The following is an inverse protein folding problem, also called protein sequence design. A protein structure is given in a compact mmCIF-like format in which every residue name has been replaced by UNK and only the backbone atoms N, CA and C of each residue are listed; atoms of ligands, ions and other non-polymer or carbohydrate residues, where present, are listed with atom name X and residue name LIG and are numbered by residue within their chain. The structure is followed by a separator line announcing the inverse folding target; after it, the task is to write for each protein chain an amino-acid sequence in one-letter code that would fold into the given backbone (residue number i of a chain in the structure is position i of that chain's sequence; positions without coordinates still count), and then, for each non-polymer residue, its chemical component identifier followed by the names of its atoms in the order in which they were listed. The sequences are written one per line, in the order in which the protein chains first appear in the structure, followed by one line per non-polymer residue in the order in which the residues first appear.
data_IF_864602355464
#
_entry.id   IF_864602355464
#
_cell.length_a   1.000
_cell.length_b   1.000
_cell.length_c   1.000
_cell.angle_alpha   90.00
_cell.angle_beta   90.00
_cell.angle_gamma   90.00
#
_symmetry.space_group_name_H-M   'P 1'
#
loop_
_entity.id
_entity.type
_entity.pdbx_description
1 polymer ?
#
# COMPACT_ATOMS: atom_id res chain seq x y z
N UNK A 1 10.36 -34.41 59.63
CA UNK A 1 10.47 -32.93 58.57
C UNK A 1 11.14 -31.85 58.75
N UNK A 2 12.44 -32.56 58.22
CA UNK A 2 13.61 -31.66 57.57
C UNK A 2 13.20 -31.23 55.96
N UNK A 3 12.67 -31.88 55.10
CA UNK A 3 12.41 -31.29 53.65
C UNK A 3 11.47 -30.22 53.51
N UNK A 4 10.57 -29.81 54.48
CA UNK A 4 9.87 -28.68 54.57
C UNK A 4 10.52 -27.47 54.12
N UNK A 5 11.65 -27.44 55.36
CA UNK A 5 12.12 -26.16 56.16
C UNK A 5 13.38 -25.92 55.12
N UNK A 6 13.59 -27.07 54.06
CA UNK A 6 14.78 -26.30 53.33
C UNK A 6 14.22 -25.83 51.79
N UNK A 7 12.87 -26.30 51.58
CA UNK A 7 11.79 -25.78 50.80
C UNK A 7 11.87 -23.93 50.88
N UNK A 8 11.54 -24.12 52.06
CA UNK A 8 11.16 -22.61 52.38
C UNK A 8 12.16 -21.45 52.69
N UNK A 9 13.53 -22.21 53.18
CA UNK A 9 14.87 -21.37 53.15
C UNK A 9 14.99 -20.88 51.63
N UNK A 10 14.94 -21.31 50.86
CA UNK A 10 15.19 -21.16 49.22
C UNK A 10 14.03 -20.77 48.47
N UNK A 11 12.77 -20.08 49.15
CA UNK A 11 11.76 -19.46 48.55
C UNK A 11 12.15 -18.38 48.42
N UNK A 12 13.03 -17.46 48.59
CA UNK A 12 13.33 -16.44 48.05
C UNK A 12 14.17 -16.57 46.66
N UNK A 13 15.36 -17.62 46.35
CA UNK A 13 15.83 -17.80 45.14
C UNK A 13 14.60 -17.92 44.60
N UNK A 14 13.81 -18.97 44.77
CA UNK A 14 13.08 -19.81 43.84
C UNK A 14 12.09 -18.66 43.08
N UNK A 15 11.60 -17.29 43.83
CA UNK A 15 11.22 -16.07 43.28
C UNK A 15 12.57 -15.74 42.30
N UNK A 16 13.15 -15.50 42.69
CA UNK A 16 14.15 -14.67 41.88
C UNK A 16 14.72 -15.46 40.84
N UNK A 17 14.79 -17.04 40.53
CA UNK A 17 14.75 -17.49 39.26
C UNK A 17 13.27 -17.32 38.38
N UNK A 18 12.35 -17.92 39.36
CA UNK A 18 10.58 -17.69 38.09
C UNK A 18 10.97 -16.16 37.60
N UNK A 19 11.28 -15.06 38.45
CA UNK A 19 11.18 -13.80 37.91
C UNK A 19 12.11 -13.48 36.86
N UNK A 20 13.25 -14.50 36.85
CA UNK A 20 14.36 -14.00 35.62
C UNK A 20 13.75 -14.57 34.48
N UNK A 21 13.24 -16.25 34.61
CA UNK A 21 12.94 -16.40 33.73
C UNK A 21 11.56 -15.64 32.98
N UNK A 22 10.89 -15.05 33.48
CA UNK A 22 9.76 -14.49 33.17
C UNK A 22 10.66 -13.09 32.32
N UNK A 23 11.20 -12.81 32.82
CA UNK A 23 11.80 -11.53 32.58
C UNK A 23 12.33 -11.74 31.32
N UNK A 24 12.77 -12.77 31.42
CA UNK A 24 13.96 -13.26 29.86
C UNK A 24 12.84 -13.64 28.97
N UNK A 25 11.67 -14.28 28.90
CA UNK A 25 10.79 -14.30 28.09
C UNK A 25 9.98 -12.73 27.41
N UNK A 26 9.97 -11.79 28.44
CA UNK A 26 8.94 -10.90 28.15
C UNK A 26 10.31 -9.92 27.02
N UNK A 27 11.39 -10.29 27.83
CA UNK A 27 12.44 -9.33 27.37
C UNK A 27 13.01 -9.66 25.62
N UNK A 28 12.52 -11.46 25.86
CA UNK A 28 12.69 -12.21 24.27
C UNK A 28 12.13 -11.74 23.35
N UNK A 29 10.41 -11.59 23.56
CA UNK A 29 9.27 -11.23 23.04
C UNK A 29 9.34 -9.51 22.34
N UNK A 30 9.93 -8.42 23.60
CA UNK A 30 9.86 -7.50 23.18
C UNK A 30 11.41 -7.44 22.22
N UNK A 31 12.37 -7.92 22.71
CA UNK A 31 13.26 -8.27 21.42
C UNK A 31 12.88 -8.38 19.68
N UNK A 32 11.94 -9.27 19.72
CA UNK A 32 11.42 -10.11 18.37
C UNK A 32 10.94 -8.73 18.18
N UNK A 33 9.93 -8.40 19.06
CA UNK A 33 9.00 -7.29 18.58
C UNK A 33 9.76 -6.14 17.98
N UNK A 34 11.22 -5.67 18.38
CA UNK A 34 11.83 -4.37 17.79
C UNK A 34 12.75 -5.20 16.93
N UNK A 35 12.89 -6.04 16.65
CA UNK A 35 13.56 -6.68 15.36
C UNK A 35 12.69 -6.16 13.79
N UNK A 36 13.24 -5.42 13.12
CA UNK A 36 12.01 -5.39 11.91
C UNK A 36 12.02 -6.63 11.61
N UNK A 37 10.81 -7.35 11.27
CA UNK A 37 10.56 -8.26 11.12
C UNK A 37 11.24 -9.24 9.63
N UNK A 38 11.87 -9.74 10.40
CA UNK A 38 12.70 -10.81 9.27
C UNK A 38 11.84 -11.88 8.71
N UNK A 39 10.73 -11.67 8.58
CA UNK A 39 9.74 -12.50 8.28
C UNK A 39 8.76 -11.65 7.08
N UNK A 40 9.31 -10.72 6.86
CA UNK A 40 9.08 -10.25 5.46
C UNK A 40 8.42 -11.57 4.49
N UNK A 41 7.39 -11.87 4.01
CA UNK A 41 7.22 -12.77 3.42
C UNK A 41 7.61 -11.95 1.76
N UNK A 42 8.07 -12.42 0.97
CA UNK A 42 8.87 -12.22 -0.24
C UNK A 42 8.01 -12.70 -1.50
N UNK A 43 7.02 -12.31 -2.26
CA UNK A 43 6.81 -13.10 -3.19
C UNK A 43 7.31 -13.27 -4.17
N UNK A 44 8.49 -13.27 -4.07
CA UNK A 44 9.70 -13.12 -5.23
C UNK A 44 10.83 -12.08 -5.59
N UNK A 45 11.75 -12.08 -6.09
CA UNK A 45 12.98 -11.08 -6.52
C UNK A 45 13.24 -11.06 -7.91
N UNK A 46 13.56 -9.39 -7.82
CA UNK A 46 13.70 -9.21 -9.38
C UNK A 46 14.83 -8.53 -8.94
N UNK A 47 15.62 -8.62 -10.26
CA UNK A 47 16.96 -8.09 -10.47
C UNK A 47 17.81 -8.37 -9.13
N UNK A 48 17.71 -9.13 -8.45
CA UNK A 48 18.60 -8.85 -6.74
C UNK A 48 17.86 -8.35 -5.40
N UNK A 49 16.53 -7.77 -6.34
CA UNK A 49 15.77 -6.86 -5.08
C UNK A 49 14.61 -7.81 -4.77
N UNK A 50 14.75 -8.10 -3.46
CA UNK A 50 13.17 -9.11 -2.79
C UNK A 50 12.05 -8.41 -2.77
N UNK A 51 10.81 -8.28 -3.14
CA UNK A 51 9.34 -7.76 -3.37
C UNK A 51 8.96 -8.33 -2.24
N UNK A 52 8.22 -7.25 -1.06
CA UNK A 52 7.67 -7.94 -0.05
C UNK A 52 6.51 -8.08 -0.65
N UNK A 53 5.47 -8.94 0.09
CA UNK A 53 4.32 -9.37 0.30
C UNK A 53 3.21 -8.43 0.49
N UNK A 54 3.65 -7.47 1.30
CA UNK A 54 3.00 -6.11 1.85
C UNK A 54 2.50 -5.03 0.43
N UNK A 55 3.99 -4.94 0.02
CA UNK A 55 3.80 -4.32 -1.42
C UNK A 55 3.00 -4.36 -2.26
N UNK A 56 3.58 -5.65 -2.70
CA UNK A 56 2.84 -6.73 -3.86
C UNK A 56 1.22 -6.38 -3.62
N UNK A 57 0.58 -6.51 -1.93
CA UNK A 57 -0.32 -7.06 -1.69
C UNK A 57 -1.22 -5.63 -1.75
N UNK A 58 -0.53 -4.42 -1.69
CA UNK A 58 -1.34 -2.85 -1.34
C UNK A 58 -1.41 -2.88 -3.02
N UNK A 59 -0.35 -3.09 -3.97
CA UNK A 59 -0.53 -2.84 -5.59
C UNK A 59 -1.67 -3.39 -6.29
N UNK A 60 -2.11 -4.34 -5.85
CA UNK A 60 -3.35 -5.69 -6.36
C UNK A 60 -4.71 -5.08 -5.39
N UNK A 61 -4.74 -4.70 -3.88
CA UNK A 61 -5.45 -3.73 -3.43
C UNK A 61 -5.70 -2.15 -4.25
N UNK A 62 -4.46 -1.52 -4.35
CA UNK A 62 -5.46 -0.88 -5.73
C UNK A 62 -5.53 -0.94 -6.84
N UNK A 63 -5.06 -1.59 -7.50
CA UNK A 63 -5.74 -2.14 -8.87
C UNK A 63 -6.91 -2.82 -9.30
N UNK A 64 -7.53 -3.50 -7.88
CA UNK A 64 -8.67 -4.02 -7.52
C UNK A 64 -9.50 -2.87 -7.72
N UNK A 65 -9.62 -2.15 -7.09
CA UNK A 65 -10.04 -0.98 -6.89
C UNK A 65 -10.58 0.24 -7.69
N UNK A 66 -9.61 0.15 -9.20
CA UNK A 66 -9.62 0.74 -9.82
C UNK A 66 -10.19 -0.25 -11.26
N UNK A 67 -10.25 -1.63 -11.30
CA UNK A 67 -11.22 -2.32 -11.64
C UNK A 67 -12.91 -2.27 -11.76
N UNK A 68 -12.80 -2.36 -10.34
CA UNK A 68 -14.31 -1.97 -9.24
C UNK A 68 -14.69 -0.70 -9.78
N UNK A 69 -13.83 0.42 -10.32
CA UNK A 69 -14.82 1.76 -10.37
C UNK A 69 -14.86 2.01 -11.74
N UNK A 70 -14.02 1.44 -12.77
CA UNK A 70 -13.93 1.02 -14.27
C UNK A 70 -15.37 0.38 -14.91
N UNK A 71 -15.86 -0.44 -13.73
CA UNK A 71 -16.56 -1.53 -14.43
C UNK A 71 -17.78 -0.83 -13.67
N UNK A 72 -17.46 -0.28 -12.31
CA UNK A 72 -19.07 -0.13 -11.71
C UNK A 72 -19.38 -1.26 -11.17
N UNK A 73 -18.83 -2.43 -10.55
CA UNK A 73 -18.95 -3.26 -9.46
C UNK A 73 -18.36 -3.39 -8.11
N UNK A 74 -18.93 -4.04 -7.45
CA UNK A 74 -18.78 -4.04 -5.63
C UNK A 74 -17.64 -5.04 -5.44
N UNK A 75 -17.53 -5.93 -6.73
CA UNK A 75 -16.64 -7.30 -6.41
C UNK A 75 -16.51 -8.01 -7.42
N UNK A 76 -15.18 -8.01 -7.79
CA UNK A 76 -14.41 -8.87 -8.71
C UNK A 76 -14.70 -10.19 -8.60
N UNK A 77 -14.76 -11.03 -9.55
CA UNK A 77 -15.27 -12.22 -10.11
C UNK A 77 -13.75 -13.34 -9.33
N UNK A 78 -13.61 -14.57 -9.62
CA UNK A 78 -12.47 -14.67 -9.49
C UNK A 78 -11.20 -14.93 -11.08
N UNK A 79 -12.05 -14.85 -11.93
CA UNK A 79 -11.37 -14.68 -13.45
C UNK A 79 -10.86 -13.30 -13.06
N UNK A 80 -11.52 -12.05 -13.46
CA UNK A 80 -11.21 -10.77 -13.05
C UNK A 80 -9.97 -11.08 -11.78
N UNK A 81 -10.24 -11.49 -11.06
CA UNK A 81 -9.35 -11.60 -10.02
C UNK A 81 -7.86 -12.01 -10.26
N UNK A 82 -7.73 -13.09 -10.91
CA UNK A 82 -6.41 -14.08 -11.20
C UNK A 82 -5.95 -13.00 -12.58
N UNK A 83 -7.02 -12.74 -13.06
CA UNK A 83 -5.99 -11.28 -13.95
C UNK A 83 -5.48 -10.36 -13.90
N UNK A 84 -6.15 -9.93 -12.67
CA UNK A 84 -5.47 -8.56 -12.03
C UNK A 84 -3.95 -9.19 -11.00
N UNK A 85 -4.23 -9.89 -10.37
CA UNK A 85 -3.02 -10.26 -9.87
C UNK A 85 -1.64 -10.77 -10.99
N UNK A 86 -1.89 -11.15 -11.85
CA UNK A 86 -0.61 -11.76 -13.14
C UNK A 86 -0.67 -10.59 -13.78
N UNK A 87 -1.70 -9.63 -13.84
CA UNK A 87 -1.28 -8.05 -14.37
C UNK A 87 -0.43 -7.18 -13.45
N UNK A 88 -0.62 -7.17 -12.10
CA UNK A 88 0.13 -6.71 -10.63
C UNK A 88 1.62 -6.62 -10.91
N UNK A 89 2.11 -8.13 -11.57
CA UNK A 89 2.64 -8.67 -10.89
C UNK A 89 3.80 -8.89 -12.30
N UNK A 90 2.95 -8.54 -13.41
CA UNK A 90 3.75 -8.56 -14.79
C UNK A 90 4.28 -6.49 -14.67
N UNK A 91 3.72 -5.83 -14.05
CA UNK A 91 3.46 -4.11 -13.77
C UNK A 91 4.78 -3.42 -13.02
N UNK A 92 4.93 -4.53 -12.14
CA UNK A 92 5.63 -4.40 -11.05
C UNK A 92 6.97 -5.41 -11.48
N UNK A 93 7.49 -5.93 -12.31
CA UNK A 93 8.49 -6.41 -12.74
C UNK A 93 8.93 -5.40 -13.86
N UNK A 94 7.93 -5.07 -14.79
CA UNK A 94 8.30 -3.98 -15.67
C UNK A 94 9.17 -2.98 -15.30
N UNK A 95 7.71 -2.22 -14.22
CA UNK A 95 8.35 -1.05 -13.47
C UNK A 95 9.66 -1.23 -12.47
N UNK A 96 10.37 -2.40 -11.91
CA UNK A 96 11.41 -3.09 -11.51
C UNK A 96 12.67 -2.90 -12.55
N UNK A 97 12.47 -3.65 -13.36
CA UNK A 97 13.53 -2.99 -14.71
C UNK A 97 13.69 -2.17 -15.12
N UNK A 98 12.60 -1.25 -15.37
CA UNK A 98 12.97 0.22 -16.24
C UNK A 98 13.30 1.16 -15.09
N UNK A 99 13.28 1.26 -13.75
CA UNK A 99 13.66 2.08 -12.29
C UNK A 99 15.37 1.59 -12.86
N UNK A 100 15.45 0.39 -12.57
CA UNK A 100 17.15 -0.02 -12.18
C UNK A 100 17.81 0.12 -13.75
N UNK A 101 16.94 0.34 -14.77
CA UNK A 101 17.87 0.74 -16.07
C UNK A 101 18.05 2.12 -16.06
N UNK A 102 16.80 3.16 -15.14
CA UNK A 102 16.76 4.87 -15.64
C UNK A 102 17.63 4.92 -14.56
N UNK A 103 18.29 4.36 -13.44
CA UNK A 103 18.83 4.52 -12.05
C UNK A 103 20.73 4.52 -12.81
N UNK A 104 20.45 3.64 -13.60
CA UNK A 104 22.10 3.30 -14.13
C UNK A 104 22.11 4.32 -15.31
N UNK A 105 21.42 5.16 -15.66
CA UNK A 105 21.65 5.86 -16.74
C UNK A 105 21.55 7.80 -15.99
N UNK A 106 20.88 7.57 -14.88
CA UNK A 106 20.94 9.25 -13.90
C UNK A 106 19.65 9.47 -14.84
N UNK A 107 18.45 9.00 -14.91
CA UNK A 107 17.55 9.48 -14.92
C UNK A 107 16.28 9.39 -14.21
N UNK A 108 16.25 10.76 -13.71
CA UNK A 108 15.07 10.65 -12.70
C UNK A 108 13.94 11.53 -12.84
N UNK A 109 12.51 11.35 -12.38
CA UNK A 109 11.52 12.24 -12.26
C UNK A 109 11.46 12.57 -11.74
N UNK A 110 11.30 14.23 -11.85
CA UNK A 110 10.77 15.28 -10.68
C UNK A 110 9.36 15.39 -10.42
N UNK A 111 8.80 15.91 -9.20
CA UNK A 111 7.57 16.22 -9.19
C UNK A 111 6.75 17.54 -10.15
N UNK A 112 7.45 17.97 -10.89
CA UNK A 112 7.57 19.47 -11.95
C UNK A 112 7.22 18.61 -13.09
N UNK A 113 8.01 17.75 -13.27
CA UNK A 113 7.77 17.30 -14.46
C UNK A 113 6.25 16.26 -14.38
N UNK A 114 6.16 15.59 -13.74
CA UNK A 114 4.48 14.86 -12.88
C UNK A 114 3.32 15.58 -13.33
N UNK A 115 3.95 17.57 -12.61
CA UNK A 115 3.01 18.30 -12.72
C UNK A 115 3.05 18.86 -14.28
N UNK A 116 3.64 19.06 -15.24
CA UNK A 116 3.58 19.45 -16.27
C UNK A 116 2.76 18.04 -17.18
N UNK A 117 2.97 17.10 -17.27
CA UNK A 117 2.41 15.84 -17.96
C UNK A 117 0.77 16.09 -17.43
N UNK A 118 0.50 16.34 -16.19
CA UNK A 118 -1.25 16.59 -15.40
C UNK A 118 -1.40 17.62 -16.30
N UNK A 119 -0.81 19.29 -15.99
CA UNK A 119 -1.47 20.11 -16.57
C UNK A 119 -1.49 20.29 -18.51
N UNK A 120 -0.87 19.66 -18.95
CA UNK A 120 -1.05 19.14 -20.21
C UNK A 120 -2.02 18.39 -20.73
N UNK A 121 -2.20 17.61 -20.12
CA UNK A 121 -3.99 16.81 -19.80
C UNK A 121 -3.57 15.35 -21.48
N UNK A 122 -2.59 15.46 -21.60
CA UNK A 122 -2.25 14.95 -23.35
C UNK A 122 -1.57 13.32 -22.85
N UNK A 123 -1.82 12.90 -21.61
CA UNK A 123 -1.12 11.39 -21.62
C UNK A 123 -2.15 10.34 -21.76
N UNK A 124 -1.85 9.49 -22.44
CA UNK A 124 -3.36 8.22 -22.15
C UNK A 124 -3.84 8.02 -21.23
N UNK A 125 -2.95 7.69 -20.28
CA UNK A 125 -4.08 7.41 -19.07
C UNK A 125 -5.01 8.75 -18.33
N UNK A 126 -4.49 9.31 -18.64
CA UNK A 126 -5.18 10.24 -17.99
C UNK A 126 -6.58 10.55 -19.03
N UNK A 127 -7.14 10.25 -20.24
CA UNK A 127 -7.96 10.17 -20.55
C UNK A 127 -8.97 8.87 -20.04
N UNK A 128 -8.43 7.92 -19.65
CA UNK A 128 -8.47 6.85 -18.63
C UNK A 128 -9.25 7.46 -17.51
N UNK A 129 -9.13 8.49 -16.79
CA UNK A 129 -10.04 8.95 -15.62
C UNK A 129 -11.10 9.22 -15.61
N UNK A 130 -11.87 9.08 -14.23
CA UNK A 130 -12.82 10.03 -14.13
C UNK A 130 -12.88 11.73 -14.36
N UNK A 131 -12.19 12.14 -14.77
CA UNK A 131 -11.62 13.73 -14.72
C UNK A 131 -11.78 13.93 -16.26
N UNK A 132 -12.50 12.93 -17.26
CA UNK A 132 -12.66 13.18 -18.93
C UNK A 132 -13.68 14.12 -19.00
N UNK A 133 -13.49 15.21 -19.75
CA UNK A 133 -14.55 16.16 -20.36
C UNK A 133 -15.39 14.96 -20.83
N UNK A 134 -17.00 14.82 -20.90
CA UNK A 134 -17.45 14.47 -21.38
C UNK A 134 -18.15 15.07 -23.20
N UNK A 135 -17.57 15.90 -23.37
CA UNK A 135 -18.01 16.38 -24.65
C UNK A 135 -16.91 17.08 -25.04
N UNK A 136 -15.89 16.99 -24.68
CA UNK A 136 -14.23 16.95 -25.88
C UNK A 136 -13.50 15.37 -25.89
N UNK A 137 -13.70 14.39 -24.81
CA UNK A 137 -12.92 13.75 -24.76
C UNK A 137 -11.54 13.28 -23.89
N UNK A 138 -11.41 14.80 -23.52
CA UNK A 138 -9.95 15.03 -23.25
C UNK A 138 -10.27 15.05 -21.61
N UNK A 139 -8.98 14.77 -21.22
CA UNK A 139 -8.78 15.43 -19.60
C UNK A 139 -8.82 16.71 -18.98
N UNK A 140 -9.67 17.03 -17.65
CA UNK A 140 -9.92 18.20 -17.56
C UNK A 140 -9.33 18.43 -16.03
N UNK A 141 -8.35 18.87 -15.72
CA UNK A 141 -7.83 19.70 -14.79
C UNK A 141 -8.28 20.00 -13.82
N UNK A 142 -9.38 21.02 -13.89
CA UNK A 142 -10.30 21.25 -13.24
C UNK A 142 -11.50 20.64 -12.68
N UNK A 143 -11.54 19.88 -13.43
CA UNK A 143 -12.74 18.59 -12.63
C UNK A 143 -11.81 18.10 -11.43
N UNK A 144 -10.78 17.95 -11.91
CA UNK A 144 -9.24 17.20 -10.79
C UNK A 144 -9.21 17.91 -9.63
N UNK A 145 -9.11 19.41 -10.10
CA UNK A 145 -8.75 20.22 -9.12
C UNK A 145 -10.32 20.35 -8.09
N UNK A 146 -11.10 20.21 -8.41
CA UNK A 146 -12.38 20.51 -7.76
C UNK A 146 -12.46 19.32 -7.35
N UNK A 147 -12.65 18.25 -7.89
CA UNK A 147 -12.62 16.85 -7.09
C UNK A 147 -11.94 17.06 -6.21
N UNK A 148 -10.49 17.36 -5.74
CA UNK A 148 -9.29 17.09 -4.76
C UNK A 148 -9.56 17.91 -3.66
N UNK A 149 -10.36 19.14 -3.63
CA UNK A 149 -10.64 19.94 -3.07
C UNK A 149 -11.92 19.54 -1.82
N UNK A 150 -13.01 19.03 -2.70
CA UNK A 150 -13.96 18.27 -2.25
C UNK A 150 -13.87 17.55 -1.34
N UNK A 151 -12.90 16.00 -1.79
CA UNK A 151 -12.01 15.28 -0.90
C UNK A 151 -11.71 15.63 0.58
N UNK A 152 -11.04 16.81 0.48
CA UNK A 152 -10.01 17.47 1.30
C UNK A 152 -10.97 17.73 2.62
N UNK A 153 -12.27 18.42 1.79
CA UNK A 153 -13.52 18.68 2.70
C UNK A 153 -13.84 17.96 3.26
N UNK A 154 -14.67 16.65 3.04
CA UNK A 154 -15.01 15.48 3.05
C UNK A 154 -14.55 15.19 4.61
N UNK A 155 -13.61 14.76 5.40
CA UNK A 155 -13.46 14.97 6.63
C UNK A 155 -14.37 15.88 7.88
N UNK A 156 -14.86 16.89 7.10
CA UNK A 156 -15.76 17.76 7.52
C UNK A 156 -17.41 18.07 6.97
N UNK A 157 -17.37 17.85 6.20
CA UNK A 157 -19.03 17.26 6.00
C UNK A 157 -19.57 15.81 6.74
N UNK A 158 -20.59 15.95 6.66
CA UNK A 158 -21.69 14.71 7.29
C UNK A 158 -22.91 14.69 5.72
N UNK A 159 -21.44 13.36 5.08
CA UNK A 159 -22.15 12.92 3.92
C UNK A 159 -22.67 11.84 3.87
N UNK A 160 -23.78 11.21 2.83
CA UNK A 160 -24.05 9.83 2.88
C UNK A 160 -23.02 9.02 2.61
N UNK A 161 -23.00 7.24 3.36
CA UNK A 161 -22.01 6.76 2.86
C UNK A 161 -21.43 6.55 1.39
N UNK A 162 -22.47 6.16 0.75
CA UNK A 162 -22.29 6.15 -0.50
C UNK A 162 -21.71 7.00 -1.45
N UNK A 163 -21.94 8.75 -0.98
CA UNK A 163 -20.88 9.67 -1.91
C UNK A 163 -19.80 9.98 -1.31
N UNK A 164 -19.51 9.53 -0.03
CA UNK A 164 -17.84 9.30 1.03
C UNK A 164 -17.40 7.89 0.01
N UNK A 165 -18.17 6.82 -0.01
CA UNK A 165 -17.35 5.53 -0.94
C UNK A 165 -16.77 5.90 -2.14
N UNK A 166 -17.92 6.69 -3.20
CA UNK A 166 -17.36 7.30 -4.44
C UNK A 166 -16.41 8.07 -4.30
N UNK A 167 -15.99 9.03 -3.50
CA UNK A 167 -15.05 9.89 -3.17
C UNK A 167 -13.89 9.28 -2.92
N UNK A 168 -13.73 7.87 -2.26
CA UNK A 168 -13.00 7.27 -1.43
C UNK A 168 -12.16 6.58 -2.71
N UNK A 169 -12.70 5.69 -3.78
CA UNK A 169 -12.38 5.13 -4.71
C UNK A 169 -11.84 5.73 -5.59
N UNK A 170 -12.48 7.11 -5.95
CA UNK A 170 -12.06 8.20 -6.83
C UNK A 170 -10.71 8.65 -6.88
N UNK A 171 -10.54 8.87 -5.22
CA UNK A 171 -8.95 9.67 -4.68
C UNK A 171 -8.03 8.45 -5.24
N UNK A 172 -8.25 7.01 -4.47
CA UNK A 172 -7.32 5.76 -4.61
C UNK A 172 -7.04 5.79 -6.41
N UNK A 173 -8.26 5.72 -6.92
CA UNK A 173 -7.70 5.60 -8.49
C UNK A 173 -7.15 6.78 -8.78
N UNK A 174 -7.19 7.91 -8.43
CA UNK A 174 -6.25 9.31 -8.41
C UNK A 174 -5.09 9.17 -8.04
N UNK A 175 -4.42 8.14 -7.27
CA UNK A 175 -3.10 8.03 -6.54
C UNK A 175 -2.64 6.57 -7.39
N UNK A 176 -3.36 5.64 -7.69
CA UNK A 176 -2.68 5.13 -8.84
C UNK A 176 -2.45 5.46 -9.91
N UNK A 177 -2.99 6.63 -10.45
CA UNK A 177 -2.69 7.13 -11.97
C UNK A 177 -1.28 7.85 -11.53
N UNK A 178 -1.21 8.84 -10.45
CA UNK A 178 -0.23 9.73 -10.45
C UNK A 178 0.89 8.61 -9.71
N UNK A 179 1.21 7.65 -9.18
CA UNK A 179 2.10 6.46 -9.30
C UNK A 179 2.47 5.86 -10.25
N UNK A 180 1.64 6.06 -11.05
CA UNK A 180 2.03 5.23 -12.57
C UNK A 180 2.83 6.41 -13.73
N UNK A 181 2.71 7.60 -13.59
CA UNK A 181 3.15 9.03 -14.46
C UNK A 181 4.33 8.78 -14.04
N UNK A 182 4.81 8.50 -12.54
CA UNK A 182 6.14 8.35 -11.73
C UNK A 182 7.20 7.29 -12.56
#
# INVERSE_FOLDING_TARGET
MATLQKIRSKGPLLVIVIGLALFAFIAGDAWKAIQPHQGRQDVGEINGEAISAEDYQNLLDEYTEVIKLGQNVSALNDDQLTYAKDYVWQTLVNNKLIEAEAEKLGLTVSDAEIQAVVDEGTHPMLAQTPFTNPQTGHFDKDMLKMFLAEYANMANMQMPAQYAEYYQRTATFWNYIEKTLR
#
